data_IF_023776673175
#
_entry.id   IF_023776673175
#
_cell.length_a   1.000
_cell.length_b   1.000
_cell.length_c   1.000
_cell.angle_alpha   90.00
_cell.angle_beta   90.00
_cell.angle_gamma   90.00
#
_symmetry.space_group_name_H-M   'P 1'
#
loop_
_entity.id
_entity.type
_entity.pdbx_description
1 polymer ?
#
# COMPACT_ATOMS: atom_id res chain seq x y z
N UNK A 1 -14.66 -34.96 9.40
CA UNK A 1 -14.97 -34.17 10.37
C UNK A 1 -14.65 -33.20 8.97
N UNK A 2 -15.17 -32.67 7.86
CA UNK A 2 -15.26 -31.52 6.76
C UNK A 2 -15.80 -32.31 5.57
N UNK A 3 -16.98 -32.30 5.25
CA UNK A 3 -18.19 -32.03 4.04
C UNK A 3 -19.52 -32.15 4.41
N UNK A 4 -19.84 -31.16 5.29
CA UNK A 4 -21.15 -30.57 5.17
C UNK A 4 -21.87 -30.08 4.23
N UNK A 5 -22.58 -30.00 3.27
CA UNK A 5 -23.18 -29.96 2.04
C UNK A 5 -23.62 -27.83 2.19
N UNK A 6 -24.03 -27.62 3.28
CA UNK A 6 -23.95 -26.46 3.90
C UNK A 6 -23.23 -25.56 4.38
N UNK A 7 -22.04 -25.60 4.26
CA UNK A 7 -20.68 -24.50 4.81
C UNK A 7 -21.05 -23.53 3.61
N UNK A 8 -21.38 -22.45 5.14
CA UNK A 8 -22.14 -20.76 4.28
C UNK A 8 -20.48 -20.00 3.67
N UNK A 9 -19.06 -20.68 4.10
CA UNK A 9 -17.91 -20.49 3.58
C UNK A 9 -17.60 -20.59 2.43
N UNK A 10 -18.38 -21.68 1.65
CA UNK A 10 -18.07 -21.94 0.37
C UNK A 10 -19.02 -20.70 -0.57
N UNK A 11 -20.00 -20.20 -0.25
CA UNK A 11 -20.87 -19.42 -1.73
C UNK A 11 -20.68 -18.03 -1.33
N UNK A 12 -19.60 -17.36 -0.49
CA UNK A 12 -19.00 -16.10 -0.58
C UNK A 12 -17.99 -15.95 -0.85
N UNK A 13 -18.55 -15.85 -2.88
CA UNK A 13 -17.16 -15.52 -3.52
C UNK A 13 -16.68 -13.84 -2.75
N UNK A 14 -15.55 -13.74 -2.54
CA UNK A 14 -14.75 -12.83 -1.86
C UNK A 14 -14.10 -11.91 -3.03
N UNK A 15 -14.36 -12.84 -4.25
CA UNK A 15 -13.51 -12.12 -5.06
C UNK A 15 -13.79 -10.79 -5.85
N UNK A 16 -15.30 -10.55 -5.59
CA UNK A 16 -16.02 -9.53 -6.06
C UNK A 16 -16.77 -8.28 -4.65
N UNK A 17 -15.86 -8.59 -3.92
CA UNK A 17 -16.45 -7.73 -2.50
C UNK A 17 -15.42 -6.24 -2.53
N UNK A 18 -16.06 -5.73 -1.99
CA UNK A 18 -15.04 -4.23 -1.38
C UNK A 18 -14.29 -4.78 -0.75
N UNK A 19 -13.95 -5.49 0.13
CA UNK A 19 -12.87 -5.89 0.82
C UNK A 19 -12.04 -6.76 0.22
N UNK A 20 -12.29 -7.10 -0.41
CA UNK A 20 -11.22 -7.71 -1.63
C UNK A 20 -10.31 -6.66 -2.41
N UNK A 21 -11.41 -5.93 -3.29
CA UNK A 21 -10.62 -4.43 -3.65
C UNK A 21 -9.61 -3.80 -3.06
N UNK A 22 -10.42 -3.66 -1.73
CA UNK A 22 -9.56 -2.68 -0.68
C UNK A 22 -8.29 -3.57 -0.24
N UNK A 23 -8.08 -4.49 -0.31
CA UNK A 23 -7.20 -5.84 0.28
C UNK A 23 -5.80 -5.04 -1.06
N UNK A 24 -6.45 -5.35 -2.40
CA UNK A 24 -5.67 -5.43 -3.44
C UNK A 24 -5.10 -4.15 -3.51
N UNK A 25 -5.42 -3.11 -2.90
CA UNK A 25 -5.06 -1.70 -3.19
C UNK A 25 -3.71 -1.60 -2.03
N UNK A 26 -4.34 -2.54 -0.65
CA UNK A 26 -2.80 -2.15 -0.46
C UNK A 26 -1.90 -2.99 0.38
N UNK A 27 -2.39 -4.31 -0.57
CA UNK A 27 -1.92 -5.77 0.19
C UNK A 27 -0.36 -5.05 -0.28
N UNK A 28 0.62 -6.13 0.00
CA UNK A 28 2.05 -5.62 -0.10
C UNK A 28 2.63 -5.30 1.09
N UNK A 29 4.19 -6.18 0.80
CA UNK A 29 5.19 -5.93 2.38
C UNK A 29 5.38 -4.32 2.65
N UNK A 30 5.23 -3.49 1.59
CA UNK A 30 5.69 -2.34 1.65
C UNK A 30 4.21 -0.74 2.31
N UNK A 31 3.39 -1.16 1.49
CA UNK A 31 2.13 -0.30 1.12
C UNK A 31 1.31 0.09 2.39
N UNK A 32 0.96 -0.95 3.29
CA UNK A 32 0.30 -0.64 4.66
C UNK A 32 1.32 0.40 5.19
N UNK A 33 3.08 -0.09 5.59
CA UNK A 33 3.82 0.69 6.21
C UNK A 33 3.99 2.09 5.93
N UNK A 34 4.15 2.01 4.44
CA UNK A 34 3.80 3.16 4.12
C UNK A 34 3.37 4.14 4.17
N UNK A 35 1.56 4.47 4.33
CA UNK A 35 0.76 4.44 4.64
C UNK A 35 0.13 4.97 6.21
N UNK A 36 0.76 4.21 6.81
CA UNK A 36 0.98 4.28 7.92
C UNK A 36 1.72 5.52 8.63
N UNK A 37 3.39 5.36 8.14
CA UNK A 37 3.75 6.64 7.85
C UNK A 37 3.37 8.02 8.00
N UNK A 38 3.07 8.09 6.34
CA UNK A 38 2.05 9.30 6.25
C UNK A 38 1.19 9.36 6.97
N UNK A 39 0.13 8.84 7.52
CA UNK A 39 -1.20 8.70 8.50
C UNK A 39 -0.70 10.12 9.71
N UNK A 40 0.94 8.88 10.07
CA UNK A 40 1.51 9.98 11.04
C UNK A 40 2.32 11.12 10.87
N UNK A 41 2.98 11.47 10.21
CA UNK A 41 3.99 12.94 9.92
C UNK A 41 3.92 13.19 8.69
N UNK A 42 2.41 13.04 8.24
CA UNK A 42 1.79 13.79 6.63
C UNK A 42 2.58 13.96 5.68
N UNK A 43 3.71 14.86 5.79
CA UNK A 43 4.18 14.74 3.91
C UNK A 43 5.80 14.38 4.83
N UNK A 44 6.23 13.52 4.25
CA UNK A 44 7.70 12.36 4.29
C UNK A 44 8.06 12.47 3.29
N UNK A 45 9.89 12.88 3.16
CA UNK A 45 10.74 12.52 2.01
C UNK A 45 10.63 11.30 1.97
N UNK A 46 11.39 10.74 0.42
CA UNK A 46 11.41 9.69 0.29
C UNK A 46 12.93 8.67 1.31
N UNK A 47 13.89 9.68 1.43
CA UNK A 47 14.97 9.04 2.11
C UNK A 47 14.48 9.06 3.61
N UNK A 48 13.35 9.83 3.82
CA UNK A 48 13.02 9.84 5.27
C UNK A 48 12.29 8.50 5.61
N UNK A 49 11.41 7.56 4.20
CA UNK A 49 10.39 7.41 4.83
C UNK A 49 11.17 5.68 4.00
N UNK A 50 12.42 5.68 3.39
CA UNK A 50 12.88 4.75 3.40
C UNK A 50 13.74 4.07 4.33
N UNK A 51 14.53 5.22 5.21
CA UNK A 51 15.11 4.79 6.68
C UNK A 51 14.13 4.29 7.78
N UNK A 52 12.41 5.13 7.83
CA UNK A 52 12.06 3.98 8.40
C UNK A 52 11.65 3.15 7.81
N UNK A 53 11.65 2.41 6.56
CA UNK A 53 11.01 1.46 5.82
C UNK A 53 12.42 0.51 6.03
N UNK A 54 13.71 0.89 6.91
CA UNK A 54 15.35 -0.12 6.69
C UNK A 54 15.68 -0.78 5.75
N UNK A 55 14.78 -1.51 5.55
CA UNK A 55 15.41 -2.85 4.23
C UNK A 55 15.07 -2.28 3.10
N UNK A 56 13.99 -1.51 2.73
CA UNK A 56 13.43 -1.75 1.29
C UNK A 56 14.55 -0.90 0.38
N UNK A 57 14.65 -1.39 -0.88
CA UNK A 57 15.26 -0.88 -2.26
C UNK A 57 14.80 0.47 -2.41
N UNK A 58 15.35 0.96 -3.47
CA UNK A 58 14.75 2.63 -3.58
C UNK A 58 14.14 2.31 -5.03
N UNK A 59 14.14 1.04 -5.66
CA UNK A 59 13.44 0.74 -6.84
C UNK A 59 12.36 0.05 -5.96
N UNK A 60 11.90 -0.28 -4.86
CA UNK A 60 10.50 -0.92 -4.41
C UNK A 60 9.90 0.01 -3.87
N UNK A 61 10.70 0.80 -2.98
CA UNK A 61 9.74 1.89 -2.61
C UNK A 61 9.30 2.63 -3.70
N UNK A 62 9.54 3.20 -4.95
CA UNK A 62 9.39 3.49 -5.70
C UNK A 62 8.51 3.07 -6.51
N UNK A 63 8.93 1.65 -6.79
CA UNK A 63 7.39 1.01 -7.45
C UNK A 63 6.07 1.34 -6.04
N UNK A 64 6.28 0.79 -5.04
CA UNK A 64 5.18 0.55 -4.12
C UNK A 64 4.49 2.16 -4.20
N UNK A 65 4.96 3.09 -4.39
CA UNK A 65 4.85 4.58 -4.38
C UNK A 65 4.07 5.33 -5.33
N UNK A 66 4.31 4.79 -6.20
CA UNK A 66 3.53 5.28 -7.82
C UNK A 66 2.72 3.96 -7.68
N UNK A 67 2.78 2.77 -7.42
CA UNK A 67 1.19 1.79 -7.90
C UNK A 67 0.25 2.95 -6.55
N UNK A 68 0.57 3.31 -5.15
CA UNK A 68 -0.25 3.97 -4.61
C UNK A 68 -0.44 5.13 -4.91
N UNK A 69 0.23 5.72 -5.30
CA UNK A 69 -0.05 6.91 -5.74
C UNK A 69 -1.59 6.83 -7.36
N UNK A 70 -1.06 5.49 -8.05
CA UNK A 70 -1.83 5.37 -9.54
C UNK A 70 -3.40 5.37 -8.36
N UNK A 71 -3.42 4.47 -7.55
CA UNK A 71 -4.51 4.07 -6.47
C UNK A 71 -5.29 5.18 -6.30
N UNK A 72 -4.41 6.40 -5.94
CA UNK A 72 -4.78 7.76 -5.39
C UNK A 72 -4.91 7.94 -3.99
N UNK A 73 -4.18 6.65 -3.45
CA UNK A 73 -3.91 6.29 -1.76
C UNK A 73 -2.82 7.30 -1.12
N UNK A 74 -1.68 7.87 -2.03
CA UNK A 74 -1.05 8.16 -1.47
C UNK A 74 -1.03 10.27 -2.69
N UNK A 75 -0.36 11.26 -2.64
CA UNK A 75 0.11 12.25 -3.10
C UNK A 75 1.74 12.85 -3.03
N UNK A 76 2.40 12.32 -4.71
CA UNK A 76 3.78 13.03 -4.73
C UNK A 76 3.41 14.51 -4.92
N UNK A 77 4.17 15.25 -4.10
CA UNK A 77 4.67 16.54 -4.81
C UNK A 77 6.37 16.37 -4.96
N UNK A 78 6.54 17.03 -6.28
CA UNK A 78 8.05 16.86 -6.77
C UNK A 78 8.78 18.58 -6.59
N UNK A 79 8.66 18.69 -5.54
CA UNK A 79 9.76 20.28 -5.58
C UNK A 79 11.05 20.14 -5.93
N UNK A 80 10.78 21.07 -7.01
CA UNK A 80 11.92 21.24 -8.50
C UNK A 80 13.05 22.56 -7.27
N UNK A 81 14.11 22.12 -6.62
CA UNK A 81 15.05 22.50 -6.22
C UNK A 81 15.48 23.58 -7.89
N UNK A 82 15.46 24.68 -7.16
CA UNK A 82 16.40 25.24 -8.08
C UNK A 82 17.54 25.41 -8.08
N UNK A 83 18.67 24.64 -8.94
CA UNK A 83 20.30 24.78 -8.62
C UNK A 83 20.46 26.32 -8.29
N UNK A 84 20.94 26.74 -7.20
CA UNK A 84 21.48 27.44 -7.07
C UNK A 84 23.36 27.79 -7.79
#
# INVERSE_FOLDING_TARGET
>A
MLNSPNDPIKRGDFEETGFCYTLSLISGKYKMIILYCLKEYEAVRFNELKRYLKTVSDKVLSASLKELEQDGLVLRNEYPQVPP
#
